data_IF_376333848564
#
_entry.id   IF_376333848564
#
_cell.length_a   1.000
_cell.length_b   1.000
_cell.length_c   1.000
_cell.angle_alpha   90.00
_cell.angle_beta   90.00
_cell.angle_gamma   90.00
#
_symmetry.space_group_name_H-M   'P 1'
#
loop_
_entity.id
_entity.type
_entity.pdbx_description
1 polymer ?
#
# COMPACT_ATOMS: atom_id res chain seq x y z
N UNK A 1 11.72 -10.48 -11.19
CA UNK A 1 10.61 -10.75 -10.36
C UNK A 1 9.65 -9.74 -10.94
N UNK A 2 8.01 -10.64 -10.72
CA UNK A 2 7.33 -9.53 -11.19
C UNK A 2 6.43 -9.34 -9.20
N UNK A 3 6.76 -7.91 -9.03
CA UNK A 3 6.48 -7.12 -8.17
C UNK A 3 4.91 -6.74 -8.30
N UNK A 4 4.14 -6.56 -7.47
CA UNK A 4 2.63 -5.92 -7.15
C UNK A 4 2.79 -4.71 -6.34
N UNK A 5 2.95 -3.23 -6.91
CA UNK A 5 3.22 -2.33 -5.77
C UNK A 5 1.87 -1.99 -5.75
N UNK A 6 1.60 -2.05 -4.77
CA UNK A 6 -0.30 -0.98 -4.07
C UNK A 6 -0.06 0.09 -3.40
N UNK A 7 -0.66 1.33 -3.74
CA UNK A 7 -0.35 2.28 -3.79
C UNK A 7 -1.81 3.20 -4.05
N UNK A 8 -2.43 3.51 -2.91
CA UNK A 8 -4.16 3.98 -3.01
C UNK A 8 -3.75 5.66 -3.02
N UNK A 9 -2.64 6.14 -3.01
CA UNK A 9 -2.29 7.56 -3.14
C UNK A 9 -0.81 7.68 -4.34
N UNK A 10 -1.09 7.79 -5.52
CA UNK A 10 -0.23 7.66 -6.48
C UNK A 10 -0.14 9.46 -6.70
N UNK A 11 0.01 9.91 -5.91
CA UNK A 11 0.76 11.36 -6.58
C UNK A 11 2.12 11.69 -5.84
N UNK A 12 2.55 12.97 -6.48
CA UNK A 12 3.66 13.25 -5.69
C UNK A 12 5.00 12.44 -5.73
N UNK A 13 5.77 12.11 -4.19
CA UNK A 13 6.72 11.56 -3.75
C UNK A 13 6.62 10.14 -4.00
N UNK A 14 5.45 9.70 -4.07
CA UNK A 14 5.24 8.18 -4.07
C UNK A 14 4.81 7.77 -5.27
N UNK A 15 4.59 8.66 -6.41
CA UNK A 15 4.31 8.05 -7.52
C UNK A 15 5.85 8.19 -8.08
N UNK A 16 6.62 9.56 -8.59
CA UNK A 16 8.34 9.43 -8.10
C UNK A 16 8.75 8.25 -7.65
N UNK A 17 8.47 7.83 -6.45
CA UNK A 17 9.46 6.47 -5.96
C UNK A 17 9.01 5.33 -7.07
N UNK A 18 7.77 4.97 -7.09
CA UNK A 18 7.41 4.11 -8.06
C UNK A 18 7.44 4.44 -9.32
N UNK A 19 7.71 4.96 -9.88
CA UNK A 19 8.44 5.30 -11.44
C UNK A 19 9.51 5.32 -11.28
N UNK A 20 10.58 5.47 -9.92
CA UNK A 20 12.12 5.42 -10.00
C UNK A 20 12.55 4.15 -10.29
N UNK A 21 11.53 2.94 -9.40
CA UNK A 21 12.04 1.43 -9.32
C UNK A 21 11.10 0.94 -11.00
N UNK A 22 10.19 1.47 -11.41
CA UNK A 22 9.63 1.14 -12.57
C UNK A 22 10.95 1.15 -13.35
N UNK A 23 11.52 2.23 -14.18
CA UNK A 23 12.50 2.90 -14.39
C UNK A 23 13.71 2.41 -14.39
N UNK A 24 14.06 1.92 -13.49
CA UNK A 24 15.61 1.76 -12.71
C UNK A 24 15.56 0.30 -12.25
N UNK A 25 14.98 -0.61 -12.04
CA UNK A 25 14.97 -2.09 -11.61
C UNK A 25 14.94 -2.75 -12.89
N UNK A 26 15.49 -4.19 -12.42
CA UNK A 26 15.42 -5.14 -13.39
C UNK A 26 14.09 -6.06 -13.28
N UNK A 27 13.28 -5.57 -12.60
CA UNK A 27 11.86 -5.89 -12.07
C UNK A 27 10.86 -5.61 -12.82
N UNK A 28 9.82 -6.29 -12.95
CA UNK A 28 8.56 -6.20 -13.91
C UNK A 28 7.67 -5.68 -12.70
N UNK A 29 7.13 -4.19 -12.92
CA UNK A 29 5.91 -3.25 -11.82
C UNK A 29 4.89 -3.69 -12.12
N UNK A 30 4.33 -4.42 -11.24
CA UNK A 30 2.62 -4.23 -11.64
C UNK A 30 2.09 -3.43 -10.74
N UNK A 31 1.84 -1.77 -11.11
CA UNK A 31 1.43 -1.39 -9.96
C UNK A 31 -0.54 -0.94 -9.95
N UNK A 32 -0.88 -1.41 -9.11
CA UNK A 32 -2.59 -0.98 -8.36
C UNK A 32 -2.51 0.17 -7.74
N UNK A 33 -3.39 0.89 -8.68
CA UNK A 33 -3.44 2.30 -7.53
C UNK A 33 -4.73 2.93 -7.97
N UNK A 34 -4.71 3.92 -7.25
CA UNK A 34 -6.15 4.81 -6.83
C UNK A 34 -5.73 6.41 -7.54
N UNK A 35 -6.50 6.96 -8.24
CA UNK A 35 -6.03 8.47 -8.80
C UNK A 35 -6.66 9.51 -7.90
N UNK A 36 -7.77 8.91 -7.03
CA UNK A 36 -8.52 9.82 -6.03
C UNK A 36 -8.09 10.67 -5.08
N UNK A 37 -9.13 11.64 -4.75
CA UNK A 37 -8.83 12.77 -3.65
C UNK A 37 -9.11 12.31 -2.36
N UNK A 38 -8.79 11.97 -1.06
CA UNK A 38 -9.60 12.57 0.31
C UNK A 38 -9.03 11.66 1.03
N UNK A 39 -8.18 11.89 2.25
CA UNK A 39 -6.79 11.07 3.00
C UNK A 39 -7.74 10.43 4.09
N UNK A 40 -9.03 10.33 4.62
CA UNK A 40 -9.59 8.91 5.49
C UNK A 40 -10.02 8.23 5.06
N UNK A 41 -10.54 8.49 3.81
CA UNK A 41 -11.38 7.38 3.00
C UNK A 41 -9.84 6.54 2.55
N UNK A 42 -8.89 6.72 2.03
CA UNK A 42 -7.73 6.18 1.71
C UNK A 42 -7.17 5.04 1.96
N UNK A 43 -7.19 4.77 3.45
CA UNK A 43 -6.64 3.77 4.37
C UNK A 43 -8.04 2.92 4.69
N UNK A 44 -9.25 3.50 4.68
CA UNK A 44 -10.60 2.55 5.50
C UNK A 44 -10.84 1.75 4.39
N UNK A 45 -11.51 2.38 3.43
CA UNK A 45 -12.13 1.59 2.32
C UNK A 45 -11.61 1.14 1.25
N UNK A 46 -10.47 1.73 0.71
CA UNK A 46 -9.47 1.64 -0.80
C UNK A 46 -9.09 0.27 -0.91
N UNK A 47 -8.91 -0.62 0.24
CA UNK A 47 -8.46 -1.81 0.05
C UNK A 47 -9.32 -2.68 -0.44
N UNK A 48 -10.38 -2.78 -0.76
CA UNK A 48 -11.48 -3.39 -1.52
C UNK A 48 -11.50 -2.52 -2.67
N UNK A 49 -10.97 -1.99 -3.57
CA UNK A 49 -10.74 -1.22 -4.59
C UNK A 49 -9.22 -1.89 -5.00
N UNK A 50 -8.47 -1.67 -4.66
CA UNK A 50 -7.01 -1.86 -4.57
C UNK A 50 -7.22 -3.49 -4.81
N UNK A 51 -7.82 -4.50 -4.25
CA UNK A 51 -8.10 -6.09 -4.16
C UNK A 51 -8.74 -6.39 -5.49
N UNK A 52 -9.54 -5.82 -5.61
CA UNK A 52 -10.40 -6.12 -6.56
C UNK A 52 -9.32 -6.06 -7.79
N UNK A 53 -8.89 -5.11 -7.98
CA UNK A 53 -7.98 -4.45 -9.44
C UNK A 53 -6.63 -5.69 -8.95
N UNK A 54 -6.07 -5.97 -7.88
CA UNK A 54 -5.23 -6.94 -7.95
C UNK A 54 -5.38 -8.08 -8.43
N UNK A 55 -6.93 -9.11 -8.37
CA UNK A 55 -7.30 -9.85 -8.44
C UNK A 55 -7.57 -10.17 -9.79
N UNK A 56 -7.65 -9.53 -11.11
CA UNK A 56 -7.95 -8.79 -12.63
C UNK A 56 -6.39 -9.06 -12.99
N UNK A 57 -5.52 -9.35 -12.78
CA UNK A 57 -3.71 -9.05 -12.98
C UNK A 57 -3.86 -10.37 -13.40
N UNK A 58 -3.07 -10.94 -14.31
CA UNK A 58 -2.82 -12.03 -14.93
C UNK A 58 -1.57 -12.36 -14.76
N UNK A 59 -0.68 -12.78 -13.58
CA UNK A 59 0.49 -12.44 -13.42
C UNK A 59 0.89 -13.24 -11.76
N UNK A 60 1.92 -14.07 -12.17
CA UNK A 60 2.47 -14.78 -10.59
C UNK A 60 3.17 -14.02 -10.12
N UNK A 61 3.12 -13.60 -9.05
CA UNK A 61 3.74 -12.49 -8.33
C UNK A 61 4.64 -12.95 -7.10
N UNK A 62 5.68 -12.83 -7.34
CA UNK A 62 7.00 -13.00 -6.65
C UNK A 62 6.80 -12.11 -5.11
N UNK A 63 6.39 -10.80 -5.36
CA UNK A 63 6.68 -9.65 -4.10
C UNK A 63 5.56 -8.62 -4.15
N UNK A 64 4.71 -8.55 -3.03
CA UNK A 64 4.49 -7.53 -2.59
C UNK A 64 4.63 -6.17 -2.48
N UNK A 65 4.82 -4.85 -3.20
CA UNK A 65 5.38 -4.12 -2.22
C UNK A 65 4.28 -2.82 -2.14
N UNK A 66 3.97 -3.08 -0.23
CA UNK A 66 2.91 -2.33 0.25
C UNK A 66 3.19 -1.13 0.64
N UNK A 67 2.44 0.16 -0.60
CA UNK A 67 2.45 1.93 0.32
C UNK A 67 1.87 1.74 1.95
N UNK A 68 2.81 2.47 3.03
CA UNK A 68 1.98 2.44 4.32
C UNK A 68 0.86 3.37 4.30
N UNK A 69 0.01 4.04 2.73
CA UNK A 69 -0.92 4.22 3.05
C UNK A 69 -2.18 3.29 2.90
N UNK A 70 -1.94 1.60 2.79
CA UNK A 70 -1.98 0.74 2.60
C UNK A 70 -2.99 -0.18 4.01
N UNK A 71 -4.20 0.16 3.97
CA UNK A 71 -4.69 -1.24 5.24
C UNK A 71 -3.88 -2.58 4.80
N UNK A 72 -3.00 -3.13 4.81
CA UNK A 72 -2.36 -4.19 4.74
C UNK A 72 -3.35 -5.50 5.29
N UNK A 73 -4.17 -5.89 6.32
CA UNK A 73 -4.77 -6.97 6.82
C UNK A 73 -5.97 -6.88 6.09
N UNK A 74 -6.41 -6.03 5.96
CA UNK A 74 -7.74 -5.90 5.05
C UNK A 74 -7.60 -6.59 3.72
N UNK A 75 -6.31 -5.50 2.94
CA UNK A 75 -6.04 -6.36 1.48
C UNK A 75 -5.86 -7.31 1.41
N UNK A 76 -4.89 -8.20 2.16
CA UNK A 76 -4.91 -9.70 2.80
C UNK A 76 -5.62 -10.50 2.53
N UNK A 77 -6.66 -9.95 3.71
CA UNK A 77 -7.80 -10.79 3.68
C UNK A 77 -8.99 -10.85 2.41
N UNK A 78 -8.97 -9.79 1.68
CA UNK A 78 -9.59 -9.81 0.22
C UNK A 78 -8.91 -10.51 -0.65
N UNK A 79 -7.78 -10.50 -0.83
CA UNK A 79 -7.02 -11.05 -1.95
C UNK A 79 -6.51 -12.58 -1.81
N UNK A 80 -6.64 -13.53 -0.68
CA UNK A 80 -6.80 -14.59 0.05
C UNK A 80 -7.57 -15.80 -1.30
N UNK A 81 -6.86 -16.78 -1.15
CA UNK A 81 -4.87 -17.15 -1.02
C UNK A 81 -4.19 -16.42 -1.37
N UNK A 82 -4.54 -16.05 -2.65
CA UNK A 82 -3.87 -15.55 -3.74
C UNK A 82 -2.44 -15.05 -3.31
N UNK A 83 -2.41 -14.11 -2.58
CA UNK A 83 -1.23 -13.63 -1.73
C UNK A 83 -1.08 -13.66 -0.55
N UNK A 84 -1.72 -14.94 0.24
CA UNK A 84 -1.31 -15.23 1.41
C UNK A 84 0.04 -15.49 1.95
N UNK A 85 0.79 -15.79 0.91
CA UNK A 85 2.03 -17.01 0.69
C UNK A 85 3.19 -15.81 0.41
N UNK A 86 2.91 -14.72 -0.41
CA UNK A 86 3.73 -13.77 -1.25
C UNK A 86 4.26 -13.12 -0.09
N UNK A 87 5.98 -12.72 -0.53
CA UNK A 87 6.50 -12.04 0.37
C UNK A 87 5.80 -10.58 0.83
N UNK A 88 5.89 -9.95 1.89
CA UNK A 88 5.29 -8.65 1.50
C UNK A 88 6.38 -7.35 2.20
N UNK A 89 6.81 -7.03 1.33
CA UNK A 89 7.50 -5.62 1.77
C UNK A 89 6.77 -4.07 2.36
N UNK A 90 6.77 -3.22 3.32
CA UNK A 90 5.78 -2.49 3.47
C UNK A 90 7.01 -0.95 2.98
N UNK A 91 6.54 -0.11 2.02
CA UNK A 91 7.31 1.34 2.38
C UNK A 91 6.57 2.44 3.47
N UNK A 92 7.12 2.25 4.14
CA UNK A 92 6.70 3.61 4.83
C UNK A 92 7.27 5.00 4.25
N UNK A 93 6.47 5.37 3.42
CA UNK A 93 6.59 6.99 3.04
C UNK A 93 6.38 8.18 4.03
N UNK A 94 5.25 7.60 4.90
CA UNK A 94 4.85 8.63 6.02
C UNK A 94 4.34 7.06 7.27
N UNK A 95 4.21 7.55 8.70
CA UNK A 95 4.12 7.11 9.53
C UNK A 95 3.11 7.81 10.52
N UNK A 96 2.17 7.27 10.24
CA UNK A 96 0.58 8.29 11.41
C UNK A 96 0.91 8.20 12.71
N UNK A 97 1.34 7.16 13.45
CA UNK A 97 1.75 7.74 14.35
C UNK A 97 3.03 8.42 15.12
N UNK A 98 3.78 9.13 14.00
CA UNK A 98 5.03 10.31 14.63
C UNK A 98 5.05 11.44 13.41
N UNK A 99 4.31 11.19 12.13
CA UNK A 99 4.02 11.94 11.42
C UNK A 99 3.96 13.54 12.05
N UNK A 100 4.33 14.70 11.77
CA UNK A 100 3.96 15.94 12.40
C UNK A 100 2.82 16.53 11.90
N UNK A 101 1.92 16.84 12.95
CA UNK A 101 0.14 17.40 12.47
C UNK A 101 0.15 18.79 12.38
N UNK A 102 -0.10 19.21 12.04
CA UNK A 102 -0.63 20.55 11.91
C UNK A 102 -0.90 21.39 13.47
N UNK A 103 -0.27 22.31 13.32
CA UNK A 103 -1.03 23.35 14.58
C UNK A 103 -2.69 22.83 15.21
N UNK A 104 -2.94 22.67 16.19
CA UNK A 104 -5.14 22.55 16.45
C UNK A 104 -5.53 21.17 15.85
N UNK A 105 -4.57 20.08 15.16
CA UNK A 105 -5.38 19.09 14.94
C UNK A 105 -4.47 17.75 15.75
N UNK A 106 -5.97 17.19 16.63
CA UNK A 106 -5.56 15.68 16.89
C UNK A 106 -5.23 14.77 16.36
N UNK A 107 -4.15 13.71 16.59
CA UNK A 107 -4.12 12.55 16.02
C UNK A 107 -5.40 11.86 15.59
N UNK A 108 -5.16 11.17 14.40
CA UNK A 108 -6.35 10.00 14.58
C UNK A 108 -5.86 8.98 14.48
N UNK A 109 -6.16 8.32 15.66
CA UNK A 109 -5.67 7.43 15.94
C UNK A 109 -6.11 6.30 15.42
N UNK A 110 -6.67 5.66 14.56
CA UNK A 110 -7.56 4.77 14.11
C UNK A 110 -6.06 4.55 12.86
N UNK A 111 -5.95 5.57 12.04
CA UNK A 111 -4.70 5.61 11.19
C UNK A 111 -3.51 5.37 11.50
N UNK A 112 -3.28 5.55 12.87
CA UNK A 112 -1.92 4.97 13.52
C UNK A 112 -2.08 3.20 14.03
N UNK A 113 -3.28 3.43 14.25
CA UNK A 113 -3.31 1.70 14.57
C UNK A 113 -3.22 0.84 13.66
N UNK A 114 -4.01 1.78 12.48
CA UNK A 114 -3.65 0.79 10.96
C UNK A 114 -2.78 1.14 10.31
N UNK A 115 -1.53 1.68 10.70
CA UNK A 115 0.41 1.47 10.13
C UNK A 115 0.62 0.46 11.07
N UNK A 116 -0.05 0.13 12.65
CA UNK A 116 0.66 -0.77 13.34
C UNK A 116 0.64 -1.96 12.97
N UNK A 117 -0.82 -2.50 12.56
CA UNK A 117 -1.73 -3.63 12.37
C UNK A 117 -0.99 -3.60 10.58
N UNK A 118 -0.47 -3.01 9.86
CA UNK A 118 -0.21 -3.34 8.82
C UNK A 118 1.59 -3.55 8.85
N UNK A 119 2.08 -2.71 9.46
CA UNK A 119 3.46 -3.44 9.78
C UNK A 119 4.05 -4.74 10.47
N UNK A 120 2.48 -5.16 11.13
CA UNK A 120 3.16 -6.82 11.96
C UNK A 120 2.45 -7.22 11.20
N UNK A 121 2.17 -6.88 9.65
CA UNK A 121 1.19 -7.46 9.44
C UNK A 121 2.17 -7.94 7.71
N UNK A 122 2.98 -7.40 8.14
CA UNK A 122 4.47 -7.19 6.47
C UNK A 122 5.54 -7.71 7.16
N UNK A 123 6.32 -8.48 6.03
CA UNK A 123 7.18 -9.77 6.31
C UNK A 123 8.69 -8.24 6.76
N UNK A 124 8.72 -7.33 5.95
CA UNK A 124 9.89 -6.27 6.08
C UNK A 124 9.17 -4.62 6.13
#
# INVERSE_FOLDING_TARGET
MNILAVEPFYFGSHKAFLRGIEEHSSHTVHTVKLDEKGLKWRMQGKSVRLAHAAQDLNAEIDLLLISSMTNLPAFLALTSPRFAHTPKVMVMHENQLTQPLPEGEERDTTLCYTNYLSMLAADV
#
